data_IF_094406461164
#
_entry.id   IF_094406461164
#
_cell.length_a   1.000
_cell.length_b   1.000
_cell.length_c   1.000
_cell.angle_alpha   90.00
_cell.angle_beta   90.00
_cell.angle_gamma   90.00
#
_symmetry.space_group_name_H-M   'P 1'
#
loop_
_entity.id
_entity.type
_entity.pdbx_description
1 polymer ?
#
# COMPACT_ATOMS: atom_id res chain seq x y z
N UNK A 1 13.15 -12.03 -1.38
CA UNK A 1 11.90 -10.20 -1.01
C UNK A 1 10.70 -11.27 -0.33
N UNK A 2 10.97 -10.95 0.97
CA UNK A 2 9.43 -10.91 1.27
C UNK A 2 8.41 -10.83 0.67
N UNK A 3 7.32 -11.95 0.72
CA UNK A 3 6.07 -12.20 -0.29
C UNK A 3 5.35 -10.87 0.77
N UNK A 4 4.44 -9.90 -0.40
CA UNK A 4 3.52 -9.46 0.02
C UNK A 4 2.59 -9.67 0.84
N UNK A 5 1.67 -10.75 1.14
CA UNK A 5 0.96 -11.54 2.57
C UNK A 5 1.78 -11.44 3.72
N UNK A 6 3.56 -11.33 3.33
CA UNK A 6 3.97 -11.45 5.07
C UNK A 6 4.04 -9.95 5.19
N UNK A 7 4.10 -9.50 4.34
CA UNK A 7 4.38 -7.54 4.70
C UNK A 7 2.97 -7.37 4.95
N UNK A 8 2.22 -7.85 4.55
CA UNK A 8 0.82 -7.33 4.75
C UNK A 8 0.25 -7.69 6.19
N UNK A 9 0.96 -9.04 6.63
CA UNK A 9 -0.09 -9.55 7.84
C UNK A 9 0.96 -8.33 9.25
N UNK A 10 2.31 -8.27 8.66
CA UNK A 10 3.27 -7.48 9.44
C UNK A 10 2.89 -6.08 9.71
N UNK A 11 2.22 -5.72 8.53
CA UNK A 11 1.77 -3.92 8.68
C UNK A 11 0.51 -3.97 9.68
N UNK A 12 0.07 -4.91 9.54
CA UNK A 12 -1.74 -5.53 10.14
C UNK A 12 -1.02 -5.62 11.34
N UNK A 13 0.00 -6.44 12.07
CA UNK A 13 0.16 -6.24 13.69
C UNK A 13 1.01 -5.02 14.14
N UNK A 14 1.42 -4.70 13.14
CA UNK A 14 2.03 -3.23 13.74
C UNK A 14 1.32 -1.92 13.59
N UNK A 15 -0.03 -1.73 12.84
CA UNK A 15 -0.86 -0.60 13.08
C UNK A 15 -2.56 -1.23 13.39
N UNK A 16 -2.57 -2.21 13.45
CA UNK A 16 -3.68 -2.61 13.57
C UNK A 16 -5.03 -2.72 12.76
N UNK A 17 -5.00 -2.66 11.42
CA UNK A 17 -5.40 -2.74 10.71
C UNK A 17 -4.94 -3.13 9.36
N UNK A 18 -5.74 -3.53 8.29
CA UNK A 18 -5.29 -4.10 6.97
C UNK A 18 -5.05 -3.11 5.77
N UNK A 19 -4.23 -2.85 5.59
CA UNK A 19 -3.87 -2.15 4.60
C UNK A 19 -5.14 -2.55 3.27
N UNK A 20 -5.76 -1.34 2.49
CA UNK A 20 -6.63 -1.33 1.20
C UNK A 20 -5.26 -0.90 0.18
N UNK A 21 -5.67 -2.27 -0.34
CA UNK A 21 -4.51 -2.36 -1.70
C UNK A 21 -5.36 -2.56 -3.36
N UNK A 22 -5.66 -1.58 -3.83
CA UNK A 22 -6.54 -0.55 -4.94
C UNK A 22 -6.37 -1.89 -6.36
N UNK A 23 -5.70 -2.60 -6.51
CA UNK A 23 -5.40 -3.50 -7.69
C UNK A 23 -4.06 -4.52 -7.54
N UNK A 24 -4.61 -5.27 -7.84
CA UNK A 24 -3.64 -7.10 -7.90
C UNK A 24 -2.35 -7.02 -8.51
N UNK A 25 -2.38 -5.78 -9.71
CA UNK A 25 -1.01 -5.83 -10.81
C UNK A 25 -0.22 -5.02 -9.93
N UNK A 26 -0.55 -4.35 -8.99
CA UNK A 26 0.72 -3.66 -8.12
C UNK A 26 1.48 -4.11 -6.93
N UNK A 27 1.40 -5.39 -7.28
CA UNK A 27 1.68 -5.85 -5.24
C UNK A 27 3.08 -6.00 -5.50
N UNK A 28 4.23 -5.56 -6.46
CA UNK A 28 5.55 -5.41 -6.01
C UNK A 28 5.56 -4.32 -5.13
N UNK A 29 4.94 -3.33 -5.56
CA UNK A 29 5.72 -1.55 -5.74
C UNK A 29 4.94 -1.58 -3.68
N UNK A 30 3.71 -2.36 -3.91
CA UNK A 30 3.12 -2.21 -2.86
C UNK A 30 3.78 -2.74 -1.12
N UNK A 31 4.40 -4.09 -1.89
CA UNK A 31 5.29 -4.79 -1.31
C UNK A 31 6.38 -4.02 -0.34
N UNK A 32 6.99 -3.20 -1.16
CA UNK A 32 8.19 -2.04 -0.86
C UNK A 32 7.38 -1.43 0.10
N UNK A 33 6.34 -0.55 -0.10
CA UNK A 33 5.53 0.33 0.34
C UNK A 33 4.83 -0.40 2.08
N UNK A 34 4.69 -1.16 1.84
CA UNK A 34 4.14 -1.93 3.19
C UNK A 34 5.59 -2.18 4.22
N UNK A 35 6.73 -2.70 3.43
CA UNK A 35 7.79 -3.06 4.00
C UNK A 35 8.86 -1.81 4.62
N UNK A 36 8.77 -0.75 4.05
CA UNK A 36 8.85 0.51 4.04
C UNK A 36 8.19 0.65 5.84
N UNK A 37 7.13 1.07 5.30
CA UNK A 37 5.95 1.29 6.42
C UNK A 37 6.34 0.43 7.69
N UNK A 38 6.80 -0.65 8.13
CA UNK A 38 7.10 -1.83 9.01
C UNK A 38 8.36 -1.35 9.33
N UNK A 39 8.94 -0.94 8.63
CA UNK A 39 10.66 -0.61 9.03
C UNK A 39 10.90 0.70 9.46
N UNK A 40 9.78 1.64 9.32
CA UNK A 40 9.94 2.86 9.08
C UNK A 40 9.35 2.71 11.19
N UNK A 41 8.18 2.16 11.08
CA UNK A 41 6.86 1.87 11.95
C UNK A 41 6.06 3.62 11.70
N UNK A 42 5.99 3.87 10.83
CA UNK A 42 5.19 4.57 10.52
C UNK A 42 4.31 4.44 9.36
N UNK A 43 3.17 4.93 9.38
CA UNK A 43 1.98 4.56 8.20
C UNK A 43 2.12 5.60 6.94
N UNK A 44 2.99 6.64 7.17
CA UNK A 44 2.88 7.81 6.06
C UNK A 44 3.50 7.21 4.89
N UNK A 45 4.04 6.33 4.09
CA UNK A 45 4.45 5.27 2.94
C UNK A 45 3.35 5.30 1.97
N UNK A 46 2.80 4.30 3.34
CA UNK A 46 1.30 3.70 2.83
C UNK A 46 0.13 4.44 2.24
N UNK A 47 0.30 5.77 3.73
CA UNK A 47 -1.14 6.45 3.29
C UNK A 47 -0.69 7.52 1.52
N UNK A 48 0.92 8.23 1.56
CA UNK A 48 1.22 8.37 0.96
C UNK A 48 1.15 8.19 -0.95
N UNK A 49 1.22 6.58 -0.76
CA UNK A 49 0.86 5.39 -2.21
C UNK A 49 -0.19 5.85 -2.32
N UNK A 50 -1.37 5.09 -1.26
CA UNK A 50 -2.48 5.30 -1.19
C UNK A 50 -3.29 6.25 -2.04
N UNK A 51 -2.83 7.54 -1.66
CA UNK A 51 -3.58 9.36 -2.10
C UNK A 51 -3.20 9.15 -3.49
N UNK A 52 -2.19 8.51 -3.93
CA UNK A 52 -1.88 8.93 -5.05
C UNK A 52 -2.31 8.11 -6.25
N UNK A 53 -2.82 6.62 -5.68
CA UNK A 53 -3.65 5.74 -6.93
C UNK A 53 -4.65 6.23 -6.50
N UNK A 54 -5.37 6.69 -5.51
CA UNK A 54 -6.85 7.23 -5.39
C UNK A 54 -7.13 8.37 -6.50
N UNK A 55 -5.71 9.72 -6.57
CA UNK A 55 -5.76 10.56 -7.58
C UNK A 55 -5.47 9.82 -8.98
N UNK A 56 -4.88 9.06 -9.09
CA UNK A 56 -4.65 8.21 -10.44
C UNK A 56 -6.29 7.77 -10.36
N UNK A 57 -6.59 6.66 -10.35
CA UNK A 57 -7.96 6.45 -10.42
C UNK A 57 -9.23 7.20 -10.63
N UNK A 58 -8.88 8.20 -9.68
CA UNK A 58 -10.35 9.39 -9.86
C UNK A 58 -10.01 10.61 -11.50
N UNK A 59 -8.78 10.67 -11.51
CA UNK A 59 -8.29 11.26 -13.13
C UNK A 59 -8.80 10.36 -14.23
N UNK A 60 -7.90 9.10 -14.34
CA UNK A 60 -8.51 7.87 -15.27
C UNK A 60 -10.34 7.92 -15.07
N UNK A 61 -10.95 8.02 -14.27
CA UNK A 61 -12.16 7.81 -14.26
C UNK A 61 -12.93 8.89 -15.31
N UNK A 62 -11.79 9.83 -15.16
CA UNK A 62 -12.80 11.58 -15.64
C UNK A 62 -12.36 11.33 -17.41
N UNK A 63 -11.83 10.44 -17.92
CA UNK A 63 -11.50 10.63 -18.58
C UNK A 63 -12.80 9.56 -19.69
N UNK A 64 -13.21 10.15 -21.14
CA UNK A 64 -14.37 9.51 -21.82
C UNK A 64 -13.95 8.16 -22.25
#
# INVERSE_FOLDING_TARGET
MPDFLECERAFRERFGYAPEIPHPWVFEAWTDVLKESVETGSDRPYREAFAEEERIRQESSRLP
#
